data_IF_212287306321
#
_entry.id   IF_212287306321
#
_cell.length_a   1.000
_cell.length_b   1.000
_cell.length_c   1.000
_cell.angle_alpha   90.00
_cell.angle_beta   90.00
_cell.angle_gamma   90.00
#
_symmetry.space_group_name_H-M   'P 1'
#
loop_
_entity.id
_entity.type
_entity.pdbx_description
1 polymer ?
#
# COMPACT_ATOMS: atom_id res chain seq x y z
N UNK A 1 -19.00 36.27 4.97
CA UNK A 1 -17.97 35.48 6.00
C UNK A 1 -18.90 35.02 6.79
N UNK A 2 -19.16 33.32 6.52
CA UNK A 2 -20.27 32.57 7.34
C UNK A 2 -19.06 31.94 8.36
N UNK A 3 -19.38 32.36 9.67
CA UNK A 3 -19.22 31.49 10.85
C UNK A 3 -20.20 30.48 11.05
N UNK A 4 -19.47 29.19 11.43
CA UNK A 4 -20.59 27.97 12.16
C UNK A 4 -20.31 27.87 13.06
N UNK A 5 -20.87 27.61 13.96
CA UNK A 5 -21.52 28.25 15.40
C UNK A 5 -21.39 26.34 15.67
N UNK A 6 -20.39 26.08 16.43
CA UNK A 6 -20.21 24.38 17.03
C UNK A 6 -20.82 24.29 18.34
N UNK A 7 -22.23 23.97 17.92
CA UNK A 7 -23.08 23.67 19.52
C UNK A 7 -22.61 22.06 20.22
N UNK A 8 -21.50 22.27 21.77
CA UNK A 8 -21.29 21.05 22.36
C UNK A 8 -22.80 20.81 23.00
N UNK A 9 -23.03 19.87 22.62
CA UNK A 9 -24.58 19.00 23.50
C UNK A 9 -23.40 18.40 24.43
N UNK A 10 -23.39 18.47 25.94
CA UNK A 10 -23.54 17.51 26.70
C UNK A 10 -24.53 16.28 26.69
N UNK A 11 -24.56 15.47 25.79
CA UNK A 11 -25.35 14.14 25.65
C UNK A 11 -24.47 13.06 26.40
N UNK A 12 -25.00 12.75 28.02
CA UNK A 12 -24.08 11.24 27.90
C UNK A 12 -23.57 10.26 27.02
N UNK A 13 -23.17 9.94 26.28
CA UNK A 13 -22.64 9.00 25.51
C UNK A 13 -23.36 7.73 26.02
N UNK A 14 -23.91 6.72 25.12
CA UNK A 14 -24.52 5.45 25.99
C UNK A 14 -22.98 4.61 25.69
N UNK A 15 -22.90 3.92 27.11
CA UNK A 15 -21.78 3.03 26.95
C UNK A 15 -21.55 2.26 25.82
N UNK A 16 -22.00 2.41 24.89
CA UNK A 16 -21.83 1.16 23.70
C UNK A 16 -21.50 1.72 22.64
N UNK A 17 -21.44 3.20 22.83
CA UNK A 17 -20.96 4.24 21.86
C UNK A 17 -19.69 4.87 22.13
N UNK A 18 -18.92 3.91 23.36
CA UNK A 18 -17.48 4.51 23.83
C UNK A 18 -16.60 3.65 23.00
N UNK A 19 -16.24 3.65 22.07
CA UNK A 19 -14.72 3.19 21.64
C UNK A 19 -13.74 3.02 22.73
N UNK A 20 -13.40 1.93 22.91
CA UNK A 20 -12.21 2.19 23.77
C UNK A 20 -10.91 2.13 22.88
N UNK A 21 -9.94 2.87 22.23
CA UNK A 21 -9.39 3.40 21.17
C UNK A 21 -8.01 2.62 22.06
N UNK A 22 -7.72 1.71 23.29
CA UNK A 22 -6.37 1.26 23.55
C UNK A 22 -6.85 -0.08 23.10
N UNK A 23 -8.20 -0.81 22.94
CA UNK A 23 -8.74 -2.37 22.24
C UNK A 23 -8.50 -2.19 20.86
N UNK A 24 -8.96 -0.98 20.09
CA UNK A 24 -8.78 -1.02 18.93
C UNK A 24 -7.34 -0.77 18.27
N UNK A 25 -6.51 -0.07 18.92
CA UNK A 25 -4.94 -0.72 18.34
C UNK A 25 -4.70 -1.98 19.03
N UNK A 26 -5.00 -2.56 20.13
CA UNK A 26 -4.49 -3.86 20.07
C UNK A 26 -5.13 -4.74 18.99
N UNK A 27 -6.41 -4.28 18.49
CA UNK A 27 -6.40 -5.40 17.28
C UNK A 27 -5.89 -5.52 16.27
N UNK A 28 -5.83 -4.05 15.80
CA UNK A 28 -5.12 -3.46 14.78
C UNK A 28 -4.09 -4.19 14.80
N UNK A 29 -3.51 -4.05 15.89
CA UNK A 29 -2.01 -4.68 15.93
C UNK A 29 -1.80 -6.19 15.97
N UNK A 30 -2.36 -6.61 16.58
CA UNK A 30 -2.94 -8.09 16.84
C UNK A 30 -3.56 -8.83 15.05
N UNK A 31 -3.96 -8.16 14.75
CA UNK A 31 -4.05 -8.58 13.39
C UNK A 31 -3.56 -8.09 12.05
N UNK A 32 -2.29 -7.42 12.67
CA UNK A 32 -1.18 -7.32 11.59
C UNK A 32 -0.63 -8.69 11.33
N UNK A 33 -0.81 -9.50 10.54
CA UNK A 33 -0.12 -10.68 9.59
C UNK A 33 1.17 -10.50 9.34
N UNK A 34 2.35 -10.66 10.15
CA UNK A 34 3.06 -10.96 9.72
C UNK A 34 3.34 -11.09 8.14
N UNK A 35 4.39 -10.18 7.23
CA UNK A 35 4.15 -9.70 6.02
C UNK A 35 4.74 -11.52 5.57
N UNK A 36 3.92 -11.89 4.35
CA UNK A 36 4.21 -13.75 4.04
C UNK A 36 5.30 -13.88 3.84
N UNK A 37 5.76 -14.83 4.53
CA UNK A 37 7.44 -15.25 4.12
C UNK A 37 7.86 -15.62 3.13
N UNK A 38 7.27 -15.02 2.12
CA UNK A 38 7.95 -14.82 0.30
C UNK A 38 7.76 -14.21 -0.20
N UNK A 39 7.70 -12.50 0.46
CA UNK A 39 8.04 -11.12 -0.80
C UNK A 39 9.52 -11.68 -0.95
N UNK A 40 9.53 -11.83 -2.73
CA UNK A 40 10.79 -11.44 -3.18
C UNK A 40 11.13 -10.50 -2.90
N UNK A 41 12.31 -10.05 -2.63
CA UNK A 41 13.10 -9.44 -2.82
C UNK A 41 12.86 -7.91 -3.36
N UNK A 42 12.42 -6.83 -2.96
CA UNK A 42 12.42 -5.89 -3.79
C UNK A 42 13.95 -4.56 -4.06
N UNK A 43 13.44 -4.07 -5.08
CA UNK A 43 15.08 -3.24 -4.80
C UNK A 43 14.66 -1.69 -4.17
N UNK A 44 16.06 -1.79 -3.16
CA UNK A 44 15.49 -0.63 -2.17
C UNK A 44 15.75 0.75 -2.55
N UNK A 45 16.45 1.40 -4.04
CA UNK A 45 15.92 2.60 -4.53
C UNK A 45 15.59 2.03 -6.29
N UNK A 46 14.02 1.43 -6.37
CA UNK A 46 13.55 1.99 -7.44
C UNK A 46 13.83 3.03 -8.29
N UNK A 47 13.90 3.11 -9.53
CA UNK A 47 13.83 4.69 -10.40
C UNK A 47 12.30 5.01 -10.41
N UNK A 48 11.78 6.67 -9.86
CA UNK A 48 11.32 7.43 -9.80
C UNK A 48 10.78 8.20 -10.85
N UNK A 49 11.07 7.60 -12.58
CA UNK A 49 10.45 7.92 -13.46
C UNK A 49 9.35 6.93 -13.87
N UNK A 50 8.50 7.39 -15.07
CA UNK A 50 7.98 6.39 -15.21
C UNK A 50 8.44 5.25 -15.88
N UNK A 51 9.04 5.83 -17.34
CA UNK A 51 9.92 4.76 -18.19
C UNK A 51 10.96 4.07 -17.41
N UNK A 52 10.80 4.61 -16.17
CA UNK A 52 12.17 3.80 -15.33
C UNK A 52 11.42 2.44 -14.75
N UNK A 53 10.17 2.70 -13.96
CA UNK A 53 9.22 1.86 -13.67
C UNK A 53 9.08 0.42 -14.30
N UNK A 54 8.61 0.76 -15.91
CA UNK A 54 8.68 0.20 -16.85
C UNK A 54 9.95 -1.09 -17.36
N UNK A 55 11.24 0.08 -17.23
CA UNK A 55 12.51 -0.93 -17.75
C UNK A 55 12.56 -1.77 -16.04
N UNK A 56 12.24 -1.52 -14.71
CA UNK A 56 12.46 -2.13 -13.72
C UNK A 56 11.54 -3.06 -13.56
N UNK A 57 10.15 -3.42 -13.84
CA UNK A 57 9.62 -4.54 -14.37
C UNK A 57 10.06 -5.75 -15.50
N UNK A 58 10.43 -5.36 -16.54
CA UNK A 58 11.24 -5.90 -17.38
C UNK A 58 12.67 -6.61 -16.85
N UNK A 59 13.41 -6.16 -16.30
CA UNK A 59 14.62 -6.10 -15.15
C UNK A 59 14.10 -7.28 -14.42
N UNK A 60 13.03 -7.12 -13.51
CA UNK A 60 12.75 -7.79 -12.47
C UNK A 60 12.16 -9.20 -12.73
N UNK A 61 11.29 -9.53 -13.51
CA UNK A 61 10.93 -10.42 -14.11
C UNK A 61 12.14 -11.47 -14.05
N UNK A 62 13.06 -11.57 -14.93
CA UNK A 62 14.13 -11.98 -15.21
C UNK A 62 14.85 -12.84 -13.67
N UNK A 63 14.99 -11.83 -12.89
CA UNK A 63 15.36 -11.85 -11.68
C UNK A 63 14.50 -12.31 -10.58
N UNK A 64 13.07 -12.38 -10.68
CA UNK A 64 12.16 -13.19 -10.26
C UNK A 64 11.91 -12.00 -8.63
N UNK A 65 11.98 -10.84 -9.26
CA UNK A 65 12.36 -9.48 -8.15
C UNK A 65 10.36 -9.22 -7.72
N UNK A 66 10.35 -9.21 -6.50
CA UNK A 66 9.09 -8.27 -6.25
C UNK A 66 8.95 -6.82 -6.62
N UNK A 67 7.67 -6.07 -6.78
CA UNK A 67 7.11 -4.66 -6.96
C UNK A 67 7.45 -3.63 -6.13
N UNK A 68 8.39 -3.11 -6.54
CA UNK A 68 9.46 -2.01 -5.18
C UNK A 68 8.11 -1.26 -4.87
N UNK A 69 7.28 -0.81 -5.78
CA UNK A 69 6.45 0.12 -5.35
C UNK A 69 5.46 -0.21 -4.77
N UNK A 70 4.66 1.04 -4.13
CA UNK A 70 3.40 1.44 -3.72
C UNK A 70 2.11 0.40 -4.29
N UNK A 71 1.62 -0.44 -3.92
CA UNK A 71 0.27 -1.07 -4.31
C UNK A 71 -0.73 0.08 -5.00
N UNK A 72 -1.27 0.20 -6.09
CA UNK A 72 -2.15 1.05 -6.97
C UNK A 72 -2.05 2.41 -7.15
N UNK A 73 -0.23 2.58 -6.82
CA UNK A 73 0.08 3.53 -7.38
C UNK A 73 0.45 3.78 -8.87
N UNK A 74 0.77 4.87 -10.03
CA UNK A 74 1.45 4.64 -11.22
C UNK A 74 2.82 4.06 -11.45
N UNK A 75 3.58 4.03 -10.54
CA UNK A 75 4.92 3.17 -10.33
C UNK A 75 4.61 2.08 -10.47
N UNK A 76 3.57 1.17 -9.91
CA UNK A 76 3.20 -0.17 -9.59
C UNK A 76 2.55 -0.70 -10.70
N UNK A 77 1.46 0.15 -11.11
CA UNK A 77 0.87 -0.60 -12.96
C UNK A 77 1.93 -0.53 -14.12
N UNK A 78 3.13 0.38 -14.28
CA UNK A 78 3.67 0.31 -15.28
C UNK A 78 5.15 -0.65 -14.97
N UNK A 79 5.54 -0.71 -13.66
CA UNK A 79 6.48 -2.26 -13.23
C UNK A 79 5.60 -3.36 -14.12
N UNK A 80 4.42 -3.53 -13.56
CA UNK A 80 3.87 -4.73 -14.11
C UNK A 80 3.56 -4.53 -15.16
N UNK A 81 3.19 -3.41 -16.29
CA UNK A 81 3.00 -3.82 -17.30
C UNK A 81 4.67 -4.24 -18.40
N UNK A 82 5.77 -3.53 -17.54
CA UNK A 82 7.07 -4.58 -18.03
C UNK A 82 7.07 -5.55 -17.42
N UNK A 83 6.50 -5.88 -16.58
CA UNK A 83 7.34 -7.67 -15.67
C UNK A 83 6.22 -8.29 -17.59
N UNK A 84 4.98 -8.42 -18.07
CA UNK A 84 4.01 -8.71 -18.29
C UNK A 84 5.22 -8.92 -19.87
N UNK A 85 5.01 -7.46 -20.54
CA UNK A 85 6.29 -7.54 -21.52
C UNK A 85 6.97 -8.20 -21.70
N UNK A 86 7.85 -8.62 -20.43
CA UNK A 86 8.61 -9.59 -20.52
C UNK A 86 8.35 -11.19 -20.55
N UNK A 87 7.57 -11.27 -19.74
CA UNK A 87 6.72 -12.66 -20.09
C UNK A 87 6.62 -12.69 -21.05
N UNK A 88 5.73 -11.99 -21.87
CA UNK A 88 4.95 -12.83 -23.59
C UNK A 88 6.33 -12.44 -24.54
N UNK A 89 7.13 -11.40 -23.81
CA UNK A 89 8.14 -11.62 -25.19
C UNK A 89 9.23 -12.97 -25.21
N UNK A 90 9.41 -13.57 -24.00
CA UNK A 90 9.92 -14.79 -24.02
C UNK A 90 9.03 -15.77 -24.97
N UNK A 91 8.43 -16.20 -25.29
CA UNK A 91 7.61 -17.13 -26.03
C UNK A 91 7.60 -17.08 -27.44
#
# INVERSE_FOLDING_TARGET
>A
MNTVEVLSRAEASDQLDVIDGASLIRRLVSDHRAPAAREAACVDNPPLTLYGAFRQGVTDHAARRANPYRAGSRFWALWEEGRIEAETSGR
#
